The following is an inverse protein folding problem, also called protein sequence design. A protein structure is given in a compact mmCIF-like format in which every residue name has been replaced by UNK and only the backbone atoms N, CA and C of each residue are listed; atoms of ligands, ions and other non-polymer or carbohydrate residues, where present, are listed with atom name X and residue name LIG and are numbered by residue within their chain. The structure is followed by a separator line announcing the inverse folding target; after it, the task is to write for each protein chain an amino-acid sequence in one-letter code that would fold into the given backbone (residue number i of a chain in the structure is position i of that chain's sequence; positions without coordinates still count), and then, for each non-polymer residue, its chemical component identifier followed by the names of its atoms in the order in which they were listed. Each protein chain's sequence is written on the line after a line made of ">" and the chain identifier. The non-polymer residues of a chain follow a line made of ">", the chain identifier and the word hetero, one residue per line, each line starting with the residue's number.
data_IF_126544539077
#
_entry.id   IF_126544539077
#
_cell.length_a   1.000
_cell.length_b   1.000
_cell.length_c   1.000
_cell.angle_alpha   90.00
_cell.angle_beta   90.00
_cell.angle_gamma   90.00
#
_symmetry.space_group_name_H-M   'P 1'
#
loop_
_entity.id
_entity.type
_entity.pdbx_description
1 polymer ?
#
# COMPACT_ATOMS: atom_id res chain seq x y z
N UNK A 1 15.10 13.34 7.13
CA UNK A 1 15.20 12.19 6.37
C UNK A 1 13.78 11.65 5.69
N UNK A 2 14.09 10.97 4.61
CA UNK A 2 12.24 10.54 4.07
C UNK A 2 11.74 9.15 4.48
N UNK A 3 10.67 8.85 4.46
CA UNK A 3 10.29 7.74 5.11
C UNK A 3 9.27 7.44 3.97
N UNK A 4 9.00 6.02 3.45
CA UNK A 4 8.14 5.64 2.58
C UNK A 4 6.60 5.22 3.81
N UNK A 5 5.31 6.48 2.99
CA UNK A 5 4.11 5.87 3.67
C UNK A 5 2.86 5.32 3.27
N UNK A 6 3.11 5.38 2.07
CA UNK A 6 1.99 4.53 1.24
C UNK A 6 2.56 3.83 -0.28
N UNK A 7 2.21 3.48 -1.30
CA UNK A 7 1.85 2.52 -2.21
C UNK A 7 0.85 2.65 -3.16
N UNK A 8 0.50 3.51 -4.38
CA UNK A 8 -0.53 3.64 -4.84
C UNK A 8 -0.55 2.41 -6.07
N UNK A 9 -1.27 0.98 -6.57
CA UNK A 9 -1.41 0.40 -6.85
C UNK A 9 -2.45 0.29 -8.04
N UNK A 10 -2.54 0.40 -9.40
CA UNK A 10 -3.20 0.35 -10.42
C UNK A 10 -2.89 -1.07 -11.23
N UNK A 11 -4.58 -1.20 -11.71
CA UNK A 11 -4.68 -2.76 -12.50
C UNK A 11 -6.46 -3.01 -12.82
N UNK A 12 -6.76 -4.10 -13.80
CA UNK A 12 -7.95 -3.36 -14.58
C UNK A 12 -8.43 -2.30 -14.46
N UNK A 13 -9.17 -1.65 -13.85
CA UNK A 13 -9.53 -0.29 -13.45
C UNK A 13 -9.97 0.37 -12.65
N UNK A 14 -8.91 0.06 -11.08
CA UNK A 14 -9.06 0.87 -10.11
C UNK A 14 -7.88 1.23 -9.46
N UNK A 15 -8.13 1.68 -8.41
CA UNK A 15 -6.40 1.73 -7.72
C UNK A 15 -6.67 1.04 -6.30
N UNK A 16 -5.76 0.40 -5.49
CA UNK A 16 -5.49 -0.31 -4.26
C UNK A 16 -4.41 0.51 -3.35
N UNK A 17 -4.28 0.72 -2.74
CA UNK A 17 -3.38 1.17 -1.77
C UNK A 17 -2.48 0.75 -0.32
N UNK A 18 -1.27 0.41 -0.35
CA UNK A 18 -0.93 0.35 0.90
C UNK A 18 -0.40 1.04 1.70
N UNK A 19 -0.56 1.37 2.94
CA UNK A 19 -0.18 2.30 3.81
C UNK A 19 0.49 1.83 4.98
N UNK A 20 1.67 2.57 5.43
CA UNK A 20 2.92 2.12 6.37
C UNK A 20 1.99 2.81 7.34
N UNK A 21 1.16 2.53 8.46
CA UNK A 21 1.14 3.14 9.54
C UNK A 21 1.74 2.47 10.99
N UNK A 22 2.12 3.61 11.93
CA UNK A 22 3.29 3.88 12.46
C UNK A 22 4.66 3.64 12.06
N UNK A 23 5.46 2.20 12.92
CA UNK A 23 6.85 2.06 12.47
C UNK A 23 6.99 0.98 11.10
N UNK A 24 6.16 0.15 11.40
CA UNK A 24 6.13 -1.33 10.91
C UNK A 24 4.71 -2.07 10.17
N UNK A 25 3.67 -1.12 10.95
CA UNK A 25 2.64 -2.31 10.39
C UNK A 25 1.55 -1.38 8.92
N UNK A 26 1.43 -2.65 8.07
CA UNK A 26 0.56 -2.48 6.41
C UNK A 26 -0.43 -2.19 6.14
N UNK A 27 -1.18 -1.51 5.96
CA UNK A 27 -2.71 -1.72 5.63
C UNK A 27 -2.80 -1.36 4.37
N UNK A 28 -4.01 -2.18 3.91
CA UNK A 28 -4.52 -2.06 2.69
C UNK A 28 -5.98 -1.77 2.37
N UNK A 29 -6.14 -0.76 1.23
CA UNK A 29 -7.27 -0.31 1.26
C UNK A 29 -7.64 -0.21 -0.18
N UNK A 30 -8.84 -0.89 -0.92
CA UNK A 30 -9.45 -1.29 -1.89
C UNK A 30 -10.59 -0.43 -1.64
N UNK A 31 -11.12 0.44 -2.98
CA UNK A 31 -12.10 1.03 -2.45
C UNK A 31 -13.28 0.09 -3.31
N UNK A 32 -13.39 -1.04 -3.57
CA UNK A 32 -14.28 -1.88 -4.80
C UNK A 32 -14.32 -2.94 -3.82
N UNK A 33 -13.29 -4.04 -3.56
CA UNK A 33 -12.90 -5.20 -3.45
C UNK A 33 -13.14 -4.89 -1.56
N UNK A 34 -13.01 -3.87 -0.48
CA UNK A 34 -12.73 -3.69 0.59
C UNK A 34 -14.41 -2.76 0.87
N UNK A 35 -14.96 -2.70 0.37
CA UNK A 35 -16.03 -1.47 0.97
C UNK A 35 -15.18 -0.06 1.40
N UNK A 36 -14.17 0.18 1.17
CA UNK A 36 -13.33 1.30 1.56
C UNK A 36 -13.26 1.40 2.72
N UNK A 37 -12.73 -0.02 3.60
CA UNK A 37 -12.21 -0.18 4.47
C UNK A 37 -10.67 -0.66 4.17
N UNK A 38 -9.85 0.17 5.52
CA UNK A 38 -8.56 -0.26 5.50
C UNK A 38 -8.33 -2.03 6.40
N UNK A 39 -7.51 -2.76 5.85
CA UNK A 39 -7.44 -4.39 5.92
C UNK A 39 -6.42 -4.36 6.71
N UNK A 40 -5.23 -4.63 7.30
CA UNK A 40 -4.43 -5.12 8.24
C UNK A 40 -3.83 -6.26 7.51
N UNK A 41 -2.66 -6.18 6.51
CA UNK A 41 -2.10 -7.17 5.44
C UNK A 41 -1.16 -7.73 6.93
N UNK A 42 -0.31 -7.15 7.98
CA UNK A 42 1.13 -7.52 8.37
C UNK A 42 1.93 -6.93 8.71
N UNK A 43 2.95 -6.99 8.89
CA UNK A 43 4.43 -5.85 9.32
C UNK A 43 5.31 -6.42 7.68
N UNK A 44 5.56 -4.64 7.80
CA UNK A 44 6.69 -4.39 6.75
C UNK A 44 7.74 -5.14 6.27
N UNK A 45 8.30 -5.99 7.53
CA UNK A 45 9.27 -7.13 7.00
C UNK A 45 9.00 -8.28 6.40
N UNK A 46 7.27 -8.33 6.17
CA UNK A 46 6.98 -9.58 5.22
C UNK A 46 6.65 -9.15 3.75
N UNK A 47 6.84 -7.41 3.60
CA UNK A 47 6.26 -7.31 2.14
C UNK A 47 8.06 -7.46 1.27
N UNK A 48 8.11 -8.51 0.26
CA UNK A 48 9.25 -8.53 -0.36
C UNK A 48 9.51 -7.57 -1.60
N UNK A 49 8.11 -7.33 -2.32
CA UNK A 49 8.09 -6.48 -3.63
C UNK A 49 7.27 -5.54 -3.08
N UNK A 50 7.39 -4.31 -3.61
CA UNK A 50 6.29 -2.88 -3.81
C UNK A 50 5.72 -2.44 -5.07
N UNK A 51 6.71 -3.32 -6.28
CA UNK A 51 6.11 -3.23 -7.50
C UNK A 51 5.13 -3.56 -8.00
N UNK A 52 4.92 -4.94 -7.34
CA UNK A 52 3.49 -5.82 -7.67
C UNK A 52 2.51 -5.37 -6.18
N UNK A 53 1.57 -5.63 -6.32
CA UNK A 53 0.25 -6.49 -5.44
C UNK A 53 -0.72 -7.11 -6.14
N UNK A 54 -0.95 -8.17 -5.52
CA UNK A 54 -0.91 -9.33 -6.62
C UNK A 54 -1.35 -9.37 -7.82
N UNK A 55 -1.87 -9.14 -9.35
CA UNK A 55 -1.66 -8.85 -10.85
C UNK A 55 -1.50 -6.88 -10.49
N UNK A 56 -1.77 -6.47 -9.47
CA UNK A 56 -1.74 -4.77 -9.31
C UNK A 56 -0.27 -4.33 -9.66
N UNK A 57 -0.01 -2.97 -10.72
CA UNK A 57 1.37 -1.95 -10.48
C UNK A 57 1.44 -0.87 -9.57
N UNK A 58 2.29 -0.77 -9.66
CA UNK A 58 2.53 -0.16 -8.80
C UNK A 58 2.71 1.56 -9.50
N UNK A 59 2.22 2.48 -9.40
CA UNK A 59 1.95 3.54 -10.29
C UNK A 59 2.74 4.70 -9.23
N UNK A 60 2.68 4.79 -7.74
CA UNK A 60 3.21 5.91 -7.17
C UNK A 60 3.73 5.71 -5.42
N UNK A 61 5.12 5.95 -5.01
CA UNK A 61 5.01 5.97 -4.06
C UNK A 61 5.31 7.35 -3.41
N UNK A 62 4.46 7.27 -1.85
CA UNK A 62 4.25 8.79 -0.89
C UNK A 62 5.33 8.33 0.19
N UNK A 63 6.64 9.42 -0.01
CA UNK A 63 7.31 9.47 0.95
C UNK A 63 7.27 10.59 1.70
N UNK A 64 7.28 11.28 3.48
CA UNK A 64 6.98 11.87 4.39
C UNK A 64 8.53 12.54 4.79
N UNK A 65 8.64 13.60 4.69
CA UNK A 65 9.25 14.26 5.77
C UNK A 65 9.53 13.65 6.96
N UNK A 66 10.89 13.28 8.14
CA UNK A 66 10.61 13.34 8.93
C UNK A 66 11.38 14.36 9.82
#
# INVERSE_FOLDING_TARGET
>A
SFKLKAVIYHGSDHFTMRIWKGHTDIWTYDGMDEDGAFVYEGKSSSVRRLRRLGSRTAVAAMYTSI
#
